data_IF_707818661489
#
_entry.id   IF_707818661489
#
_cell.length_a   1.000
_cell.length_b   1.000
_cell.length_c   1.000
_cell.angle_alpha   90.00
_cell.angle_beta   90.00
_cell.angle_gamma   90.00
#
_symmetry.space_group_name_H-M   'P 1'
#
loop_
_entity.id
_entity.type
_entity.pdbx_description
1 polymer ?
#
# COMPACT_ATOMS: atom_id res chain seq x y z
N UNK A 1 10.64 18.55 0.99
CA UNK A 1 10.33 16.92 0.80
C UNK A 1 11.68 16.50 1.65
N UNK A 2 11.13 15.98 3.21
CA UNK A 2 12.03 15.16 3.74
C UNK A 2 11.68 13.49 3.17
N UNK A 3 13.07 13.23 2.30
CA UNK A 3 12.40 11.21 2.27
C UNK A 3 12.61 10.99 3.61
N UNK A 4 12.16 10.71 4.64
CA UNK A 4 12.23 10.33 6.13
C UNK A 4 13.01 8.81 5.91
N UNK A 5 13.74 8.62 5.51
CA UNK A 5 14.88 7.18 5.96
C UNK A 5 15.02 7.25 6.92
N UNK A 6 14.30 6.81 7.79
CA UNK A 6 14.48 6.28 9.54
C UNK A 6 15.84 4.78 9.00
N UNK A 7 16.98 5.28 8.96
CA UNK A 7 18.08 5.13 8.70
C UNK A 7 19.23 4.93 9.75
N UNK A 8 18.71 4.79 10.86
CA UNK A 8 19.62 5.13 11.95
C UNK A 8 20.47 3.15 12.39
N UNK A 9 21.57 2.76 11.64
CA UNK A 9 22.21 1.73 12.00
C UNK A 9 21.91 0.41 11.08
N UNK A 10 20.99 0.77 9.78
CA UNK A 10 20.74 -0.28 8.84
C UNK A 10 21.85 -0.30 7.71
N UNK A 11 22.46 0.31 7.47
CA UNK A 11 23.49 0.39 6.46
C UNK A 11 24.20 -0.81 6.02
N UNK A 12 24.75 -1.16 7.38
CA UNK A 12 25.22 -2.71 7.26
C UNK A 12 24.14 -4.13 7.13
N UNK A 13 23.24 -4.03 7.28
CA UNK A 13 22.19 -4.94 6.56
C UNK A 13 21.53 -4.83 5.41
N UNK A 14 21.33 -3.45 4.90
CA UNK A 14 20.47 -3.71 3.79
C UNK A 14 21.54 -4.06 2.80
N UNK A 15 22.82 -3.90 2.44
CA UNK A 15 23.72 -4.42 1.68
C UNK A 15 22.92 -6.22 1.69
N UNK A 16 23.16 -6.74 2.80
CA UNK A 16 23.16 -8.37 2.41
C UNK A 16 21.27 -8.92 2.29
N UNK A 17 20.17 -7.94 2.30
CA UNK A 17 18.68 -8.31 1.98
C UNK A 17 18.88 -7.70 0.73
N UNK A 18 17.42 -8.22 0.13
CA UNK A 18 16.82 -7.58 -0.94
C UNK A 18 15.99 -6.35 -0.28
N UNK A 19 15.89 -5.15 -0.86
CA UNK A 19 15.53 -4.24 0.04
C UNK A 19 14.66 -3.35 -1.46
N UNK A 20 13.86 -2.02 -1.16
CA UNK A 20 13.22 -1.67 -2.31
C UNK A 20 12.49 -0.54 -1.38
N UNK A 21 12.70 1.12 -2.33
CA UNK A 21 12.35 2.31 -1.82
C UNK A 21 11.16 2.37 -2.01
N UNK A 22 10.32 2.93 -1.06
CA UNK A 22 8.95 3.38 -1.27
C UNK A 22 8.33 4.82 -0.61
N UNK A 23 7.40 5.21 -1.95
CA UNK A 23 6.67 6.16 -1.36
C UNK A 23 5.50 6.56 -1.29
N UNK A 24 4.94 7.70 -1.17
CA UNK A 24 3.57 8.04 -1.16
C UNK A 24 3.02 8.95 -2.37
N UNK A 25 2.14 8.88 -2.90
CA UNK A 25 1.58 10.16 -3.90
C UNK A 25 0.61 10.15 -3.23
N UNK A 26 -0.09 11.59 -3.47
CA UNK A 26 -1.18 12.34 -3.00
C UNK A 26 -1.58 13.59 -3.96
N UNK A 27 -2.68 13.86 -3.90
CA UNK A 27 -3.23 15.07 -4.89
C UNK A 27 -2.02 16.10 -5.27
N UNK A 28 -1.14 16.14 -4.13
CA UNK A 28 -0.26 17.50 -4.58
C UNK A 28 0.98 16.70 -5.16
N UNK A 29 1.19 15.64 -5.42
CA UNK A 29 2.51 15.19 -6.29
C UNK A 29 1.40 13.62 -6.87
N UNK A 30 0.94 14.24 -8.18
CA UNK A 30 0.26 13.28 -8.52
C UNK A 30 1.63 12.90 -9.33
N UNK A 31 2.44 13.83 -10.30
CA UNK A 31 3.52 13.44 -11.03
C UNK A 31 4.68 12.50 -10.45
N UNK A 32 4.43 11.66 -9.55
CA UNK A 32 5.30 10.76 -9.05
C UNK A 32 6.18 10.20 -9.61
N UNK A 33 6.04 9.83 -11.21
CA UNK A 33 7.39 9.35 -11.70
C UNK A 33 8.52 10.14 -11.63
N UNK A 34 8.70 11.50 -10.97
CA UNK A 34 9.55 12.52 -10.96
C UNK A 34 10.46 12.20 -9.65
N UNK A 35 9.70 11.51 -8.75
CA UNK A 35 9.97 10.81 -7.53
C UNK A 35 10.90 9.30 -7.96
N UNK A 36 10.27 8.77 -8.60
CA UNK A 36 10.83 7.36 -9.31
C UNK A 36 11.81 7.32 -9.84
N UNK A 37 12.15 8.48 -10.79
CA UNK A 37 13.13 8.67 -11.84
C UNK A 37 14.40 9.31 -10.48
N UNK A 38 14.03 10.28 -9.93
CA UNK A 38 15.10 10.71 -8.85
C UNK A 38 15.54 9.27 -7.93
N UNK A 39 14.45 8.64 -7.09
CA UNK A 39 15.39 7.40 -6.62
C UNK A 39 16.22 6.43 -7.36
N UNK A 40 15.56 6.42 -9.00
CA UNK A 40 16.54 5.69 -9.86
C UNK A 40 17.33 6.14 -10.49
N UNK A 41 17.90 7.21 -10.89
CA UNK A 41 18.57 7.95 -11.31
C UNK A 41 19.67 8.28 -10.37
N UNK A 42 19.30 9.18 -9.50
CA UNK A 42 19.96 10.15 -8.47
C UNK A 42 20.70 9.14 -7.30
N UNK A 43 19.61 8.69 -6.98
CA UNK A 43 19.76 7.48 -5.78
C UNK A 43 19.95 6.15 -5.86
N UNK A 44 20.15 5.93 -7.08
CA UNK A 44 20.63 4.41 -7.24
C UNK A 44 19.79 3.19 -6.94
N UNK A 45 18.73 3.20 -6.63
CA UNK A 45 17.44 2.33 -6.04
C UNK A 45 17.23 1.93 -7.26
N UNK A 46 16.83 0.25 -7.48
CA UNK A 46 16.54 -0.38 -8.64
C UNK A 46 15.10 -1.10 -8.47
N UNK A 47 14.87 -1.02 -7.18
CA UNK A 47 13.42 -1.33 -6.47
C UNK A 47 12.84 -0.67 -5.99
N UNK A 48 11.69 -0.28 -6.42
CA UNK A 48 11.15 0.73 -6.10
C UNK A 48 9.06 0.64 -6.08
N UNK A 49 8.61 1.19 -4.90
CA UNK A 49 7.28 1.07 -4.86
C UNK A 49 6.73 2.82 -4.81
N UNK A 50 5.55 3.16 -5.52
CA UNK A 50 4.98 4.37 -5.26
C UNK A 50 3.41 4.21 -4.91
N UNK A 51 3.12 4.35 -3.75
CA UNK A 51 1.50 3.77 -3.31
C UNK A 51 0.79 5.20 -3.36
N UNK A 52 -0.41 5.02 -3.79
CA UNK A 52 -1.69 6.12 -3.76
C UNK A 52 -1.96 6.02 -2.16
N UNK A 53 -1.89 7.72 -1.56
CA UNK A 53 -2.60 7.85 -0.08
C UNK A 53 -3.51 7.26 -0.05
N UNK A 54 -4.06 6.62 1.11
CA UNK A 54 -5.66 6.03 1.85
C UNK A 54 -5.43 7.23 2.90
N UNK A 55 -6.49 8.55 2.51
CA UNK A 55 -7.03 9.13 3.52
C UNK A 55 -8.62 9.40 3.37
N UNK A 56 -9.10 9.69 4.70
CA UNK A 56 -10.75 9.92 4.18
C UNK A 56 -10.79 10.99 3.44
N UNK A 57 -12.09 10.83 3.01
CA UNK A 57 -12.94 11.23 1.65
C UNK A 57 -12.92 12.87 1.61
N UNK A 58 -12.45 13.53 1.18
CA UNK A 58 -12.85 15.24 1.40
C UNK A 58 -11.57 15.75 2.10
N UNK A 59 -10.31 14.95 2.60
CA UNK A 59 -9.22 15.53 3.00
C UNK A 59 -8.34 16.00 1.72
N UNK A 60 -7.42 17.14 2.52
CA UNK A 60 -6.94 18.15 1.16
C UNK A 60 -5.88 16.88 0.41
N UNK A 61 -5.09 15.92 1.03
CA UNK A 61 -4.43 14.99 0.19
C UNK A 61 -4.88 14.02 -0.44
N UNK A 62 -6.04 13.83 -0.58
CA UNK A 62 -7.18 12.58 -1.36
C UNK A 62 -6.93 12.97 -2.82
N UNK A 63 -6.81 11.71 -3.05
CA UNK A 63 -6.96 11.52 -4.39
C UNK A 63 -8.60 11.44 -5.05
N UNK A 64 -8.77 12.58 -6.32
CA UNK A 64 -10.21 12.48 -6.71
C UNK A 64 -10.06 12.06 -7.90
N UNK A 65 -11.28 12.11 -8.23
CA UNK A 65 -11.31 11.55 -10.23
C UNK A 65 -10.86 12.93 -11.11
N UNK A 66 -10.69 13.68 -10.66
CA UNK A 66 -9.84 14.98 -11.48
C UNK A 66 -8.71 14.79 -11.40
N UNK A 67 -7.92 13.98 -10.52
CA UNK A 67 -6.24 13.36 -10.98
C UNK A 67 -6.24 12.30 -11.52
N UNK A 68 -7.05 11.31 -11.42
CA UNK A 68 -6.67 9.99 -12.60
C UNK A 68 -6.80 10.17 -14.34
N UNK A 69 -6.71 11.11 -14.93
CA UNK A 69 -6.02 11.36 -16.24
C UNK A 69 -4.39 11.58 -16.14
N UNK A 70 -4.30 12.22 -15.34
CA UNK A 70 -2.65 12.65 -14.90
C UNK A 70 -2.18 11.58 -14.56
N UNK A 71 -2.36 10.41 -13.51
CA UNK A 71 -2.20 9.69 -13.01
C UNK A 71 -1.87 8.19 -14.18
N UNK A 72 -3.02 8.13 -15.06
CA UNK A 72 -2.41 7.52 -16.11
C UNK A 72 -1.59 7.57 -16.73
N UNK A 73 -1.20 8.82 -17.47
CA UNK A 73 -0.62 9.40 -17.99
C UNK A 73 1.13 9.14 -17.65
N UNK A 74 0.58 9.46 -16.24
CA UNK A 74 2.20 8.97 -15.10
C UNK A 74 2.10 7.49 -15.42
N UNK A 75 1.76 6.81 -15.06
CA UNK A 75 1.79 5.01 -15.06
C UNK A 75 2.25 4.58 -16.57
N UNK A 76 1.80 5.58 -17.83
CA UNK A 76 2.34 5.30 -19.04
C UNK A 76 3.56 5.40 -19.04
N UNK A 77 3.83 6.70 -18.71
CA UNK A 77 5.03 7.26 -19.23
C UNK A 77 6.38 5.99 -18.19
N UNK A 78 5.77 5.91 -16.95
CA UNK A 78 6.70 5.22 -16.23
C UNK A 78 6.97 3.98 -17.00
N UNK A 79 5.82 2.86 -17.84
CA UNK A 79 6.07 1.68 -18.44
C UNK A 79 6.91 2.38 -19.90
N UNK A 80 6.94 3.02 -20.52
CA UNK A 80 7.48 3.18 -21.53
C UNK A 80 8.95 3.59 -20.99
N UNK A 81 9.10 4.33 -20.28
CA UNK A 81 10.43 4.29 -19.36
C UNK A 81 11.11 3.25 -18.88
N UNK A 82 10.48 2.10 -18.23
CA UNK A 82 10.60 0.59 -17.97
C UNK A 82 11.19 -0.27 -18.88
N UNK A 83 10.12 0.02 -20.00
CA UNK A 83 10.56 -1.05 -21.03
C UNK A 83 11.60 -0.21 -21.94
N UNK A 84 12.26 0.90 -22.03
CA UNK A 84 13.42 1.39 -22.44
C UNK A 84 14.60 1.46 -21.77
N UNK A 85 14.29 1.12 -20.32
CA UNK A 85 15.88 0.65 -19.21
C UNK A 85 15.86 -0.29 -19.12
N UNK A 86 15.19 -1.69 -19.67
CA UNK A 86 15.27 -3.16 -19.93
C UNK A 86 16.03 -3.37 -21.33
N UNK A 87 15.55 -2.43 -22.20
CA UNK A 87 16.68 -2.39 -23.31
C UNK A 87 17.85 -2.24 -23.19
N UNK A 88 18.26 -1.12 -22.53
CA UNK A 88 19.32 -0.31 -21.87
C UNK A 88 20.49 -1.03 -21.20
N UNK A 89 19.74 -2.65 -20.79
CA UNK A 89 19.84 -3.50 -19.55
C UNK A 89 20.31 -2.62 -18.37
N UNK A 90 19.96 -1.74 -17.80
CA UNK A 90 19.48 -1.31 -16.64
C UNK A 90 18.08 -0.87 -16.06
N UNK A 91 17.74 -2.16 -15.97
CA UNK A 91 16.43 -2.43 -15.15
C UNK A 91 15.83 -1.89 -14.48
N UNK A 92 14.81 -1.40 -13.84
CA UNK A 92 14.04 -0.98 -12.65
C UNK A 92 12.90 -1.96 -11.99
N UNK A 93 12.56 -2.39 -11.07
CA UNK A 93 11.62 -3.25 -10.86
C UNK A 93 10.26 -2.42 -9.66
N UNK A 94 9.17 -1.80 -10.28
CA UNK A 94 8.18 -0.79 -10.19
C UNK A 94 7.24 -2.20 -9.53
N UNK A 95 6.43 -2.48 -7.89
CA UNK A 95 6.11 -3.22 -7.82
C UNK A 95 4.54 -3.42 -8.03
N UNK A 96 3.91 -1.97 -8.84
CA UNK A 96 2.86 -2.05 -9.04
C UNK A 96 2.48 -2.93 -10.28
N UNK A 97 3.42 -3.31 -11.33
CA UNK A 97 3.54 -3.56 -12.62
C UNK A 97 4.21 -5.19 -12.23
N UNK A 98 4.44 -5.89 -11.23
CA UNK A 98 4.97 -7.20 -10.92
C UNK A 98 3.42 -7.77 -10.35
N UNK A 99 2.49 -7.99 -11.48
CA UNK A 99 1.23 -8.46 -11.77
C UNK A 99 1.86 -10.35 -12.26
N UNK A 100 1.77 -11.36 -11.99
CA UNK A 100 1.62 -12.59 -12.31
C UNK A 100 0.28 -12.77 -13.75
N UNK A 101 0.46 -12.55 -14.85
CA UNK A 101 -1.03 -12.79 -15.17
C UNK A 101 -0.94 -14.37 -16.05
N UNK A 102 0.00 -15.06 -15.16
CA UNK A 102 0.68 -16.57 -16.48
C UNK A 102 -0.11 -17.22 -15.00
N UNK A 103 0.57 -17.22 -13.98
CA UNK A 103 0.09 -17.81 -12.94
C UNK A 103 -1.23 -17.53 -12.09
N UNK A 104 -1.45 -16.18 -11.99
CA UNK A 104 -2.62 -15.48 -11.39
C UNK A 104 -2.05 -15.25 -10.06
N UNK A 105 -2.47 -15.01 -8.82
CA UNK A 105 -1.94 -14.38 -7.28
C UNK A 105 -2.40 -15.45 -7.03
N UNK A 106 -1.95 -15.16 -5.42
CA UNK A 106 -2.34 -16.22 -4.51
C UNK A 106 -3.62 -15.86 -4.02
N UNK A 107 -4.66 -17.01 -3.95
CA UNK A 107 -6.14 -16.32 -4.16
C UNK A 107 -6.35 -16.38 -2.90
N UNK A 108 -5.90 -16.92 -2.15
CA UNK A 108 -5.95 -16.84 -0.27
C UNK A 108 -6.12 -15.38 0.29
N UNK A 109 -4.59 -15.04 -0.18
CA UNK A 109 -4.20 -13.73 -0.17
C UNK A 109 -5.37 -12.21 -0.78
N UNK A 110 -5.93 -12.64 -1.75
CA UNK A 110 -6.63 -12.05 -2.39
C UNK A 110 -8.08 -12.02 -2.38
N UNK A 111 -8.36 -12.81 -1.63
CA UNK A 111 -9.73 -12.70 -0.76
C UNK A 111 -9.89 -12.29 0.60
N UNK A 112 -8.86 -12.90 1.62
CA UNK A 112 -8.75 -12.19 3.03
C UNK A 112 -8.27 -10.48 2.85
N UNK A 113 -7.66 -10.19 1.50
CA UNK A 113 -7.01 -8.81 2.27
C UNK A 113 -5.64 -9.01 2.92
N UNK A 114 -5.20 -8.05 3.25
CA UNK A 114 -4.43 -8.12 4.04
C UNK A 114 -3.77 -8.20 5.57
N UNK A 115 -5.21 -8.52 5.89
CA UNK A 115 -5.39 -9.47 7.07
C UNK A 115 -5.32 -8.43 8.32
N UNK A 116 -5.92 -7.49 8.50
CA UNK A 116 -5.61 -6.18 9.12
C UNK A 116 -6.61 -6.41 10.29
N UNK A 117 -5.92 -6.53 11.05
CA UNK A 117 -7.10 -6.83 13.10
C UNK A 117 -7.24 -7.70 13.29
N UNK A 118 -7.04 -8.87 12.14
CA UNK A 118 -6.95 -10.65 12.54
C UNK A 118 -5.89 -11.41 12.25
N UNK A 119 -4.61 -10.98 11.41
CA UNK A 119 -3.56 -11.68 10.83
C UNK A 119 -2.23 -10.73 11.68
N UNK A 120 -2.24 -9.37 12.02
CA UNK A 120 -1.54 -8.20 12.08
C UNK A 120 -2.35 -7.24 13.15
N UNK A 121 -1.69 -6.44 13.72
CA UNK A 121 -2.37 -5.36 14.80
C UNK A 121 -1.31 -4.11 14.76
N UNK A 122 -0.93 -3.22 14.60
CA UNK A 122 -0.81 -1.91 15.23
C UNK A 122 -0.99 -1.95 16.64
N UNK A 123 0.31 -1.90 17.44
CA UNK A 123 0.83 -1.56 18.42
C UNK A 123 1.56 0.00 19.13
N UNK A 124 0.38 0.64 19.35
CA UNK A 124 0.99 1.85 20.24
C UNK A 124 2.08 2.19 21.22
N UNK A 125 3.27 3.00 21.40
CA UNK A 125 3.66 3.34 22.16
C UNK A 125 2.57 3.34 23.94
N UNK A 126 1.72 3.37 23.74
CA UNK A 126 1.11 3.70 25.49
C UNK A 126 0.43 2.05 25.62
N UNK A 127 1.15 1.06 24.40
CA UNK A 127 0.14 -0.39 24.46
C UNK A 127 -1.38 -0.59 24.08
N UNK A 128 -1.97 0.46 22.97
CA UNK A 128 -3.25 0.75 22.93
C UNK A 128 -3.43 -0.61 21.34
N UNK A 129 -4.04 -1.45 21.17
CA UNK A 129 -3.97 -2.30 19.76
C UNK A 129 -4.96 -1.61 18.72
N UNK A 130 -4.77 -1.46 17.97
CA UNK A 130 -5.54 -0.98 16.80
C UNK A 130 -5.39 -2.21 15.69
N UNK A 131 -6.57 -2.11 14.43
CA UNK A 131 -6.46 -3.06 13.44
C UNK A 131 -5.28 -2.60 12.21
N UNK A 132 -4.56 -1.46 12.19
CA UNK A 132 -3.22 -1.30 11.22
C UNK A 132 -3.01 0.06 11.79
N UNK A 133 -1.98 0.59 11.22
CA UNK A 133 -1.27 1.78 11.70
C UNK A 133 -2.29 2.99 11.29
N UNK A 134 -3.01 2.83 10.02
CA UNK A 134 -3.93 3.51 9.72
C UNK A 134 -4.95 3.95 10.43
N UNK A 135 -5.11 3.55 11.54
CA UNK A 135 -6.39 3.67 12.80
C UNK A 135 -6.03 3.68 13.80
N UNK A 136 -4.80 4.08 13.92
CA UNK A 136 -4.35 4.40 14.94
C UNK A 136 -4.42 5.78 15.61
N UNK A 137 -5.22 6.09 16.62
CA UNK A 137 -5.73 7.50 17.26
C UNK A 137 -7.35 7.77 17.35
N UNK A 138 -7.84 6.68 16.15
CA UNK A 138 -9.14 6.53 16.15
C UNK A 138 -9.94 6.10 17.21
N UNK A 139 -10.52 6.00 17.75
CA UNK A 139 -11.25 5.93 19.08
C UNK A 139 -11.88 4.46 18.79
N UNK A 140 -12.49 4.71 17.63
CA UNK A 140 -13.76 3.94 16.82
C UNK A 140 -13.13 2.31 16.26
N UNK A 141 -11.72 2.37 16.38
CA UNK A 141 -11.26 1.39 15.68
C UNK A 141 -10.46 0.62 16.73
N UNK A 142 -10.48 1.04 17.91
CA UNK A 142 -9.82 0.75 19.47
C UNK A 142 -10.03 -0.91 19.71
N UNK A 143 -8.78 -1.67 19.34
CA UNK A 143 -9.47 -2.83 19.65
C UNK A 143 -9.26 -3.48 21.15
N UNK A 144 -7.84 -3.19 21.65
CA UNK A 144 -8.00 -3.44 23.33
C UNK A 144 -6.66 -2.64 23.49
N UNK A 145 -5.78 -3.38 24.28
CA UNK A 145 -4.39 -2.96 24.44
C UNK A 145 -3.82 -4.71 25.38
N UNK A 146 -2.15 -4.60 25.20
CA UNK A 146 -1.38 -5.71 25.41
C UNK A 146 -1.23 -6.00 27.17
N UNK A 147 -2.26 -5.00 27.74
CA UNK A 147 -2.30 -6.17 28.99
C UNK A 147 -3.89 -6.79 29.22
N UNK A 148 -4.91 -6.93 28.37
CA UNK A 148 -5.74 -7.27 28.54
C UNK A 148 -6.19 -8.18 27.06
N UNK A 149 -5.60 -7.91 25.91
CA UNK A 149 -5.75 -8.16 24.98
C UNK A 149 -6.63 -7.77 24.00
N UNK A 150 -7.21 -7.97 23.03
CA UNK A 150 -7.88 -7.90 21.58
C UNK A 150 -9.66 -8.07 23.10
N UNK A 151 -9.79 -6.62 23.51
CA UNK A 151 -11.69 -7.06 23.90
C UNK A 151 -12.58 -6.50 23.34
N UNK A 152 -12.57 -5.46 22.17
CA UNK A 152 -13.37 -4.94 21.45
C UNK A 152 -13.18 -6.51 20.15
N UNK A 153 -13.70 -7.67 20.74
CA UNK A 153 -14.05 -9.08 19.46
C UNK A 153 -15.09 -8.45 18.22
N UNK A 154 -16.06 -7.94 18.66
CA UNK A 154 -17.01 -7.33 17.79
C UNK A 154 -16.06 -6.40 16.25
N UNK A 155 -15.77 -5.67 16.67
CA UNK A 155 -14.61 -4.83 15.24
C UNK A 155 -13.62 -5.78 14.70
N UNK A 156 -13.04 -6.81 15.65
CA UNK A 156 -11.99 -7.99 14.95
C UNK A 156 -13.06 -8.47 13.90
N UNK A 157 -14.10 -9.04 14.53
CA UNK A 157 -14.76 -10.23 13.50
C UNK A 157 -15.39 -9.49 12.49
N UNK A 158 -15.36 -7.89 12.42
CA UNK A 158 -15.94 -7.10 11.27
C UNK A 158 -15.06 -7.31 10.38
N UNK A 159 -13.66 -6.94 10.79
CA UNK A 159 -12.37 -6.91 9.88
C UNK A 159 -12.27 -7.98 9.21
N UNK A 160 -12.27 -9.23 10.37
CA UNK A 160 -12.39 -10.34 9.71
C UNK A 160 -13.46 -11.40 8.53
N UNK A 161 -14.38 -10.27 8.36
CA UNK A 161 -15.77 -10.98 7.98
C UNK A 161 -14.85 -10.19 6.19
N UNK A 162 -14.54 -8.78 6.06
CA UNK A 162 -14.41 -7.75 5.01
C UNK A 162 -13.11 -8.88 4.25
N UNK A 163 -13.94 -8.99 3.04
CA UNK A 163 -12.91 -10.18 2.08
C UNK A 163 -14.17 -9.39 0.71
N UNK A 164 -13.21 -9.81 -0.48
CA UNK A 164 -13.71 -8.83 -1.88
C UNK A 164 -14.98 -9.27 -2.47
N UNK A 165 -15.26 -10.71 -1.77
CA UNK A 165 -16.68 -10.82 -2.22
C UNK A 165 -17.95 -10.29 -1.23
N UNK A 166 -17.57 -9.65 0.22
CA UNK A 166 -18.53 -9.17 0.79
C UNK A 166 -18.96 -7.42 0.34
N UNK A 167 -17.68 -6.76 -0.31
CA UNK A 167 -17.80 -5.99 -1.57
C UNK A 167 -18.73 -5.76 -2.44
N UNK A 168 -20.38 -5.11 -2.79
CA UNK A 168 -21.21 -5.46 -3.73
C UNK A 168 -20.22 -4.96 -5.04
N UNK A 169 -19.69 -3.45 -4.82
CA UNK A 169 -18.43 -3.18 -6.10
C UNK A 169 -17.33 -4.02 -6.68
N UNK A 170 -16.67 -4.91 -5.13
CA UNK A 170 -16.00 -5.96 -6.09
C UNK A 170 -16.03 -7.23 -6.49
N UNK A 171 -17.19 -7.66 -5.71
CA UNK A 171 -17.52 -9.38 -6.36
C UNK A 171 -17.94 -9.82 -7.47
N UNK A 172 -18.29 -8.71 -8.31
CA UNK A 172 -18.46 -9.23 -9.61
C UNK A 172 -17.27 -7.83 -10.65
N UNK A 173 -16.39 -7.82 -10.01
CA UNK A 173 -15.60 -7.05 -10.72
C UNK A 173 -14.46 -8.16 -11.46
N UNK A 174 -14.00 -8.25 -12.85
CA UNK A 174 -13.01 -8.65 -13.35
C UNK A 174 -11.70 -8.56 -12.41
N UNK A 175 -11.36 -7.81 -12.30
CA UNK A 175 -10.09 -7.28 -11.45
C UNK A 175 -10.06 -7.60 -10.17
N UNK A 176 -10.74 -8.08 -9.88
CA UNK A 176 -10.95 -8.40 -7.77
C UNK A 176 -9.88 -8.90 -7.30
N UNK A 177 -9.14 -9.69 -8.25
CA UNK A 177 -7.83 -10.61 -7.37
C UNK A 177 -6.70 -10.29 -8.00
N UNK A 178 -6.90 -8.89 -8.64
CA UNK A 178 -5.72 -8.30 -9.00
C UNK A 178 -5.01 -7.26 -8.37
N UNK A 179 -6.94 -6.68 -7.42
CA UNK A 179 -5.96 -5.33 -6.93
C UNK A 179 -5.82 -5.44 -5.92
N UNK A 180 -4.81 -4.79 -4.87
CA UNK A 180 -4.20 -4.69 -3.63
C UNK A 180 -5.37 -4.06 -3.30
N UNK A 181 -5.43 -4.85 -1.75
CA UNK A 181 -6.79 -5.29 -0.84
C UNK A 181 -7.50 -4.14 0.42
N UNK A 182 -6.54 -3.04 0.46
CA UNK A 182 -6.94 -1.87 1.05
C UNK A 182 -7.85 -1.47 1.21
N UNK A 183 -9.05 -1.57 0.07
CA UNK A 183 -10.36 -1.21 0.37
C UNK A 183 -11.34 -2.70 0.73
N UNK A 184 -10.48 -3.42 0.62
CA UNK A 184 -11.39 -4.81 1.13
C UNK A 184 -11.37 -4.78 2.44
N UNK A 185 -10.20 -4.41 3.21
CA UNK A 185 -10.08 -4.66 4.72
C UNK A 185 -10.74 -3.69 5.50
N UNK A 186 -11.50 -2.59 5.39
CA UNK A 186 -11.77 -1.71 6.07
C UNK A 186 -13.49 -2.27 5.85
N UNK A 187 -13.96 -1.88 7.35
CA UNK A 187 -15.47 -1.99 7.33
C UNK A 187 -16.39 -1.05 6.29
N UNK A 188 -17.47 -1.85 5.90
CA UNK A 188 -18.19 -0.12 5.18
C UNK A 188 -18.98 0.31 6.53
N UNK A 189 -18.47 0.97 6.99
CA UNK A 189 -19.46 2.35 8.12
C UNK A 189 -19.48 3.23 7.29
#
# INVERSE_FOLDING_TARGET
YEISCSLVGSEMCIRDRGYYMRGTFTHYNTDFTNDLFHMADDLGFDELSMEPVVSKAGSPEALTEADLPILFDQYELLAKDMLRREKAGHPITFYHYMIDLAHGPCIYKRISGCGSGTEYMAVTPWGDLYPCHQFVGDPDYKLGDIWNGVTNTELRDEFKLCNVYARPDCKDCWARLYLSLIHISEPTR
#
